data_IF_833868998236
#
_entry.id   IF_833868998236
#
_cell.length_a   1.000
_cell.length_b   1.000
_cell.length_c   1.000
_cell.angle_alpha   90.00
_cell.angle_beta   90.00
_cell.angle_gamma   90.00
#
_symmetry.space_group_name_H-M   'P 1'
#
loop_
_entity.id
_entity.type
_entity.pdbx_description
1 polymer ?
#
# COMPACT_ATOMS: atom_id res chain seq x y z
N UNK A 1 2.73 23.93 6.16
CA UNK A 1 1.29 23.75 6.03
C UNK A 1 0.75 22.90 5.50
N UNK A 2 -0.47 22.99 5.33
CA UNK A 2 -1.58 21.84 5.05
C UNK A 2 -1.52 21.39 3.72
N UNK A 3 -0.93 20.05 3.45
CA UNK A 3 -1.44 20.04 2.09
C UNK A 3 -2.34 20.26 0.87
N UNK A 4 -2.66 20.97 0.04
CA UNK A 4 -3.71 21.42 -0.88
C UNK A 4 -4.88 20.45 -1.22
N UNK A 5 -4.64 19.14 -1.50
CA UNK A 5 -5.21 17.80 -1.54
C UNK A 5 -5.53 17.01 -0.57
N UNK A 6 -4.45 16.70 -0.15
CA UNK A 6 -4.87 15.45 0.96
C UNK A 6 -5.14 15.84 2.39
N UNK A 7 -5.91 15.23 2.87
CA UNK A 7 -6.35 16.10 4.12
C UNK A 7 -5.47 15.71 5.39
N UNK A 8 -4.77 14.97 5.13
CA UNK A 8 -3.40 13.84 6.25
C UNK A 8 -1.98 14.75 5.50
N UNK A 9 -1.98 15.46 4.64
CA UNK A 9 -0.62 15.99 4.06
C UNK A 9 -0.71 17.19 4.45
N UNK A 10 1.22 17.49 5.11
CA UNK A 10 1.97 18.42 5.00
C UNK A 10 2.78 19.24 4.54
N UNK A 11 3.31 19.98 3.68
CA UNK A 11 3.63 20.74 2.57
C UNK A 11 5.06 21.95 3.41
N UNK A 12 6.26 21.96 2.98
CA UNK A 12 7.15 22.89 3.74
C UNK A 12 8.37 22.59 3.99
N UNK A 13 8.48 20.98 4.21
CA UNK A 13 9.69 20.80 5.04
C UNK A 13 10.42 20.86 3.79
N UNK A 14 11.46 21.18 3.65
CA UNK A 14 13.20 21.42 3.40
C UNK A 14 14.04 20.65 3.91
N UNK A 15 15.06 20.38 2.76
CA UNK A 15 16.03 19.99 3.13
C UNK A 15 15.63 18.31 3.05
N UNK A 16 16.84 17.64 4.27
CA UNK A 16 16.53 16.10 4.25
C UNK A 16 15.41 15.23 5.28
N UNK A 17 14.65 14.92 4.80
CA UNK A 17 12.84 14.37 5.76
C UNK A 17 13.86 13.42 6.72
N UNK A 18 14.94 12.74 6.28
CA UNK A 18 15.37 11.62 7.50
C UNK A 18 15.77 12.89 8.49
N UNK A 19 16.34 14.12 8.96
CA UNK A 19 16.22 15.16 9.62
C UNK A 19 15.33 15.53 10.12
N UNK A 20 13.83 14.89 9.94
CA UNK A 20 12.75 15.50 10.86
C UNK A 20 12.55 14.70 11.66
N UNK A 21 12.17 15.07 12.63
CA UNK A 21 12.64 14.25 14.28
C UNK A 21 11.15 13.06 14.15
N UNK A 22 10.01 13.60 13.78
CA UNK A 22 8.86 12.98 13.78
C UNK A 22 8.91 11.78 12.19
N UNK A 23 9.99 12.00 11.34
CA UNK A 23 10.13 10.93 9.66
C UNK A 23 11.24 9.67 10.46
N UNK A 24 12.08 10.45 11.76
CA UNK A 24 12.54 9.26 12.18
C UNK A 24 12.41 8.32 13.57
N UNK A 25 11.20 9.42 13.85
CA UNK A 25 10.37 8.09 14.91
C UNK A 25 9.07 7.58 14.18
N UNK A 26 9.32 7.60 12.73
CA UNK A 26 7.91 6.42 11.85
C UNK A 26 6.52 7.86 11.57
N UNK A 27 6.51 8.47 12.46
CA UNK A 27 4.93 9.23 13.02
C UNK A 27 4.68 9.79 11.47
N UNK A 28 5.67 10.54 10.42
CA UNK A 28 5.99 11.27 9.37
C UNK A 28 6.20 10.29 8.24
N UNK A 29 5.88 10.69 7.20
CA UNK A 29 6.38 9.65 5.67
C UNK A 29 6.38 10.98 5.18
N UNK A 30 7.53 10.52 3.94
CA UNK A 30 7.71 11.44 2.25
C UNK A 30 6.84 10.68 1.64
N UNK A 31 5.48 10.62 0.81
CA UNK A 31 4.80 10.36 0.20
C UNK A 31 3.56 11.37 -0.67
N UNK A 32 3.77 10.84 -1.79
CA UNK A 32 2.96 12.04 -3.17
C UNK A 32 1.54 11.98 -2.48
N UNK A 33 0.63 12.95 -2.68
CA UNK A 33 -0.53 12.88 -2.39
C UNK A 33 -1.43 12.23 -2.81
N UNK A 34 -1.18 12.21 -4.46
CA UNK A 34 -2.32 11.03 -5.44
C UNK A 34 -1.97 9.58 -4.37
N UNK A 35 -0.25 8.91 -3.61
CA UNK A 35 -0.60 7.80 -3.39
C UNK A 35 -1.46 8.13 -2.11
N UNK A 36 -1.37 8.93 -1.15
CA UNK A 36 -2.21 9.08 0.12
C UNK A 36 -3.49 9.45 -0.44
N UNK A 37 -3.94 9.92 -1.32
CA UNK A 37 -5.58 9.35 -1.83
C UNK A 37 -6.14 8.65 -2.08
N UNK A 38 -5.08 7.88 -2.91
CA UNK A 38 -5.31 6.05 -3.19
C UNK A 38 -5.72 5.12 -2.20
N UNK A 39 -4.85 5.77 -1.13
CA UNK A 39 -5.01 4.33 0.63
C UNK A 39 -6.40 5.42 1.33
N UNK A 40 -6.63 6.52 1.38
CA UNK A 40 -7.54 7.07 1.60
C UNK A 40 -8.96 7.25 1.07
N UNK A 41 -9.05 6.35 -0.15
CA UNK A 41 -10.23 6.17 -1.04
C UNK A 41 -11.05 5.10 -0.27
N UNK A 42 -9.88 3.72 0.05
CA UNK A 42 -10.21 2.74 0.39
C UNK A 42 -10.62 2.50 1.56
N UNK A 43 -9.63 3.49 3.01
CA UNK A 43 -9.58 3.77 3.84
C UNK A 43 -11.09 4.42 5.02
N UNK A 44 -11.80 5.24 3.64
CA UNK A 44 -12.62 6.19 3.68
C UNK A 44 -13.85 5.85 3.38
N UNK A 45 -14.01 4.88 2.31
CA UNK A 45 -15.24 4.34 1.72
C UNK A 45 -16.22 4.20 2.44
N UNK A 46 -15.88 3.75 3.94
CA UNK A 46 -16.96 3.34 4.96
C UNK A 46 -16.01 3.86 6.18
N UNK A 47 -17.38 3.77 7.27
CA UNK A 47 -16.72 3.78 8.75
C UNK A 47 -16.14 2.29 9.14
N UNK A 48 -14.60 2.84 9.81
CA UNK A 48 -14.47 1.66 9.89
C UNK A 48 -14.95 0.78 11.44
N UNK A 49 -15.23 -0.79 11.09
CA UNK A 49 -15.52 -1.46 11.99
C UNK A 49 -14.53 -1.80 12.82
N UNK A 50 -14.41 -2.46 14.42
CA UNK A 50 -13.96 -2.91 15.08
C UNK A 50 -13.54 -4.38 14.28
N UNK A 51 -12.10 -5.30 14.36
CA UNK A 51 -12.15 -5.94 13.64
C UNK A 51 -12.27 -6.38 12.25
N UNK A 52 -12.04 -5.44 11.69
CA UNK A 52 -12.37 -5.73 10.39
C UNK A 52 -10.50 -5.86 10.13
N UNK A 53 -10.38 -6.72 8.62
CA UNK A 53 -9.19 -7.44 8.41
C UNK A 53 -9.11 -6.66 7.27
N UNK A 54 -7.76 -5.47 6.57
CA UNK A 54 -7.48 -5.18 5.62
C UNK A 54 -6.03 -5.69 4.90
N UNK A 55 -6.15 -5.93 3.62
CA UNK A 55 -5.24 -6.32 3.23
C UNK A 55 -4.70 -5.21 1.83
N UNK A 56 -3.32 -4.91 1.67
CA UNK A 56 -2.39 -4.60 1.05
C UNK A 56 -1.59 -5.32 -0.03
N UNK A 57 -2.02 -5.98 -1.33
CA UNK A 57 -1.63 -6.59 -2.00
C UNK A 57 0.09 -7.09 -2.37
N UNK A 58 0.43 -5.37 -2.64
CA UNK A 58 1.36 -4.90 -3.22
C UNK A 58 2.05 -3.63 -2.54
N UNK A 59 2.29 -4.32 -1.21
CA UNK A 59 2.81 -2.91 -0.28
C UNK A 59 4.05 -2.15 -0.39
N UNK A 60 5.18 -2.99 -1.08
CA UNK A 60 5.98 -1.99 -1.24
C UNK A 60 6.33 -0.88 -1.59
N UNK A 61 7.30 -0.19 -1.47
CA UNK A 61 8.02 -0.11 -0.02
C UNK A 61 6.87 0.59 1.21
N UNK A 62 5.69 0.76 1.27
CA UNK A 62 5.32 0.64 2.65
C UNK A 62 4.72 2.16 2.68
N UNK A 63 4.38 3.01 1.89
CA UNK A 63 3.77 4.12 2.26
C UNK A 63 2.31 4.19 1.94
N UNK A 64 1.89 3.72 1.00
CA UNK A 64 0.28 3.48 1.47
C UNK A 64 0.14 2.25 2.28
N UNK A 65 0.91 1.32 2.47
CA UNK A 65 0.52 0.26 4.30
C UNK A 65 1.02 1.34 5.53
N UNK A 66 1.67 2.29 5.27
CA UNK A 66 1.37 2.61 6.67
C UNK A 66 0.75 3.60 6.87
N UNK A 67 -0.37 4.27 5.78
CA UNK A 67 -1.38 5.31 5.85
C UNK A 67 -2.63 3.93 6.13
N UNK A 68 -3.13 3.34 5.61
CA UNK A 68 -3.87 1.63 5.95
C UNK A 68 -3.80 1.74 7.25
N UNK A 69 -1.99 1.14 7.98
CA UNK A 69 -2.23 0.96 9.34
C UNK A 69 -3.20 1.93 9.97
N UNK A 70 -2.23 3.30 10.01
CA UNK A 70 -2.67 4.29 10.89
C UNK A 70 -4.30 4.19 10.83
N UNK A 71 -4.95 4.37 9.68
CA UNK A 71 -6.64 4.39 9.66
C UNK A 71 -7.38 3.23 10.39
N UNK A 72 -6.45 2.18 9.76
CA UNK A 72 -6.98 0.64 10.52
C UNK A 72 -6.96 0.28 11.93
N UNK A 73 -5.98 0.93 12.93
CA UNK A 73 -5.53 0.77 13.87
C UNK A 73 -6.41 1.97 14.83
N UNK A 74 -6.86 3.03 14.36
CA UNK A 74 -7.56 4.36 14.89
C UNK A 74 -9.20 3.62 14.89
N UNK A 75 -9.73 2.89 13.92
CA UNK A 75 -10.48 2.03 14.03
C UNK A 75 -11.06 0.41 14.29
N UNK A 76 -9.85 0.24 15.20
CA UNK A 76 -9.21 -1.41 15.88
C UNK A 76 -9.71 -2.37 14.63
N UNK A 77 -9.06 -2.21 13.41
CA UNK A 77 -8.93 -2.83 12.55
C UNK A 77 -7.47 -3.53 12.43
N UNK A 78 -7.36 -4.86 11.40
CA UNK A 78 -5.21 -5.48 11.58
C UNK A 78 -5.77 -4.85 9.60
N UNK A 79 -4.62 -4.83 9.98
CA UNK A 79 -3.32 -4.92 8.30
C UNK A 79 -2.74 -6.32 8.32
N UNK A 80 -2.87 -6.77 7.04
CA UNK A 80 -1.67 -7.73 5.97
C UNK A 80 -1.52 -6.65 5.56
N UNK A 81 -0.16 -6.62 4.77
CA UNK A 81 1.06 -6.25 4.29
C UNK A 81 1.31 -7.06 3.53
N UNK A 82 1.39 -7.27 2.40
CA UNK A 82 2.06 -8.35 1.29
C UNK A 82 2.99 -7.70 0.56
N UNK A 83 4.27 -8.40 0.12
CA UNK A 83 5.08 -7.60 -0.85
C UNK A 83 5.46 -9.26 -1.18
N UNK A 84 6.29 -9.36 -2.46
CA UNK A 84 6.90 -10.29 -3.24
C UNK A 84 8.36 -10.14 -3.07
N UNK A 85 8.99 -9.09 -3.29
CA UNK A 85 10.26 -8.91 -3.28
C UNK A 85 10.97 -9.07 -1.53
N UNK A 86 11.76 -9.62 -1.24
CA UNK A 86 11.94 -9.94 0.22
C UNK A 86 12.60 -8.42 0.44
N UNK A 87 13.23 -7.86 -0.71
CA UNK A 87 14.28 -6.82 -0.19
C UNK A 87 13.37 -5.57 -0.04
N UNK A 88 12.27 -5.60 -0.39
CA UNK A 88 11.03 -4.71 -0.28
C UNK A 88 10.55 -4.67 0.65
N UNK A 89 10.03 -6.09 1.01
CA UNK A 89 9.19 -7.01 2.22
C UNK A 89 9.88 -5.78 3.74
N UNK A 90 11.49 -6.16 3.50
CA UNK A 90 12.65 -5.61 4.53
C UNK A 90 12.02 -4.13 4.48
N UNK A 91 11.86 -3.28 3.59
CA UNK A 91 11.41 -1.85 3.94
C UNK A 91 10.04 -1.24 4.34
N UNK A 92 9.17 -2.49 3.78
CA UNK A 92 7.57 -2.59 4.53
C UNK A 92 7.65 -2.46 6.00
N UNK A 93 8.08 -3.48 6.64
CA UNK A 93 8.14 -3.60 7.74
C UNK A 93 9.17 -2.87 8.80
N UNK A 94 10.27 -1.84 8.09
CA UNK A 94 10.71 -1.34 9.01
C UNK A 94 9.72 0.20 8.84
N UNK A 95 8.95 0.29 7.68
CA UNK A 95 7.67 1.21 7.53
C UNK A 95 6.62 0.77 8.73
N UNK A 96 6.63 -0.24 8.74
CA UNK A 96 5.13 -0.62 9.43
C UNK A 96 5.74 -1.09 10.99
N UNK A 97 7.03 -1.13 11.33
CA UNK A 97 7.24 -1.74 12.99
C UNK A 97 6.38 -0.63 14.19
N UNK A 98 6.19 0.83 13.81
CA UNK A 98 5.61 1.54 14.22
C UNK A 98 3.82 0.94 15.25
N UNK A 99 3.65 -0.05 14.30
CA UNK A 99 1.96 -0.19 14.33
C UNK A 99 1.73 -1.97 15.49
N UNK A 100 2.51 -1.99 15.96
CA UNK A 100 3.05 -3.26 16.60
C UNK A 100 1.72 -4.72 15.90
N UNK A 101 1.18 -5.20 16.59
CA UNK A 101 0.27 -6.09 16.65
C UNK A 101 -0.83 -6.21 15.51
N UNK A 102 -1.19 -4.83 15.23
CA UNK A 102 -2.42 -4.60 14.91
C UNK A 102 -1.64 -4.83 13.27
N UNK A 103 -0.59 -4.64 12.79
CA UNK A 103 0.13 -5.09 10.93
C UNK A 103 0.59 -6.42 10.93
N UNK A 104 0.62 -7.29 10.19
CA UNK A 104 1.58 -8.34 9.65
C UNK A 104 2.10 -8.26 8.53
N UNK A 105 3.28 -7.93 8.29
CA UNK A 105 3.83 -8.30 7.00
C UNK A 105 4.47 -9.87 6.34
N UNK A 106 3.58 -10.08 5.03
CA UNK A 106 3.99 -11.65 4.51
C UNK A 106 4.48 -11.02 3.37
N UNK A 107 5.84 -12.35 3.05
CA UNK A 107 6.41 -12.44 2.19
C UNK A 107 5.98 -13.20 1.40
N UNK A 108 5.49 -12.57 0.10
CA UNK A 108 4.63 -13.65 -0.57
C UNK A 108 4.59 -13.15 -2.33
N UNK A 109 4.13 -14.11 -3.07
CA UNK A 109 3.16 -13.75 -3.95
C UNK A 109 1.55 -14.17 -3.90
N UNK A 110 0.81 -12.65 -4.37
CA UNK A 110 -0.25 -11.96 -3.97
C UNK A 110 -1.23 -13.25 -4.43
N UNK A 111 -0.85 -13.46 -6.29
CA UNK A 111 -1.91 -14.47 -6.84
C UNK A 111 -2.06 -16.06 -6.26
N UNK A 112 -1.56 -15.86 -5.05
CA UNK A 112 -1.60 -17.21 -4.31
C UNK A 112 -2.40 -17.35 -3.29
N UNK A 113 -3.60 -16.02 -2.99
CA UNK A 113 -4.23 -15.72 -2.11
C UNK A 113 -5.71 -15.93 -2.68
N UNK A 114 -6.43 -16.88 -1.68
CA UNK A 114 -7.44 -17.86 -1.67
C UNK A 114 -7.10 -18.91 -2.47
N UNK A 115 -6.07 -19.67 -3.08
CA UNK A 115 -6.22 -20.90 -3.22
C UNK A 115 -4.71 -21.58 -2.30
N UNK A 116 -4.44 -21.42 -1.01
CA UNK A 116 -4.20 -21.79 0.20
C UNK A 116 -4.94 -22.52 0.48
N UNK A 117 -6.04 -22.66 0.77
CA UNK A 117 -6.76 -23.45 1.35
C UNK A 117 -7.83 -22.96 2.55
N UNK A 118 -6.76 -21.52 3.16
CA UNK A 118 -7.21 -20.95 4.54
C UNK A 118 -8.77 -20.60 4.47
N UNK A 119 -9.18 -20.33 3.40
CA UNK A 119 -10.62 -19.65 3.62
C UNK A 119 -10.47 -18.24 4.08
N UNK A 120 -9.76 -17.33 4.58
CA UNK A 120 -8.81 -16.22 4.37
C UNK A 120 -9.88 -15.27 3.58
N UNK A 121 -10.79 -14.19 4.23
CA UNK A 121 -11.40 -13.14 3.46
C UNK A 121 -10.70 -12.00 4.05
N UNK A 122 -10.91 -10.77 3.44
CA UNK A 122 -10.51 -9.24 4.31
C UNK A 122 -11.63 -8.34 3.74
N UNK A 123 -11.98 -7.06 4.29
CA UNK A 123 -12.65 -6.59 4.40
C UNK A 123 -12.44 -5.37 3.42
N UNK A 124 -11.18 -4.84 3.64
CA UNK A 124 -11.14 -4.01 2.47
C UNK A 124 -9.41 -4.77 1.95
N UNK A 125 -9.24 -4.38 0.48
CA UNK A 125 -8.14 -4.73 -0.12
C UNK A 125 -7.82 -3.58 -0.94
N UNK A 126 -6.35 -2.83 -0.86
CA UNK A 126 -6.09 -2.78 -1.43
C UNK A 126 -5.24 -3.41 -2.73
N UNK A 127 -5.05 -3.39 -3.75
CA UNK A 127 -3.82 -3.65 -5.05
C UNK A 127 -3.68 -2.14 -5.66
N UNK A 128 -2.32 -1.91 -5.52
CA UNK A 128 -1.72 -0.87 -5.96
C UNK A 128 -0.86 -1.89 -6.93
N UNK A 129 -0.99 -2.34 -7.80
CA UNK A 129 0.07 -3.34 -8.42
C UNK A 129 0.46 -2.78 -9.22
N UNK A 130 1.75 -3.72 -9.78
CA UNK A 130 3.15 -3.45 -10.73
C UNK A 130 2.63 -2.75 -12.35
N UNK A 131 3.43 -1.67 -11.88
CA UNK A 131 2.97 -1.23 -13.73
C UNK A 131 4.18 -0.83 -14.30
N UNK A 132 3.88 -0.11 -15.34
CA UNK A 132 5.52 0.48 -16.03
C UNK A 132 5.74 1.79 -15.51
N UNK A 133 5.14 2.44 -14.31
CA UNK A 133 5.41 3.37 -13.64
C UNK A 133 5.36 4.73 -15.00
N UNK A 134 5.42 4.71 -15.72
CA UNK A 134 5.28 6.21 -16.41
C UNK A 134 4.49 7.12 -16.08
N UNK A 135 3.42 7.27 -15.40
CA UNK A 135 2.96 8.01 -14.57
C UNK A 135 3.87 9.11 -14.06
N UNK A 136 4.93 8.04 -13.47
CA UNK A 136 5.78 9.00 -12.58
C UNK A 136 7.47 9.38 -13.25
N UNK A 137 7.15 9.77 -14.55
CA UNK A 137 8.35 10.17 -15.31
C UNK A 137 8.54 11.68 -14.88
N UNK A 138 8.18 12.25 -14.12
CA UNK A 138 8.81 13.61 -13.64
C UNK A 138 9.68 13.45 -12.65
N UNK A 139 8.94 12.53 -11.59
CA UNK A 139 10.28 12.23 -10.68
C UNK A 139 11.00 10.96 -10.74
N UNK A 140 10.96 10.39 -11.56
CA UNK A 140 11.89 8.93 -12.59
C UNK A 140 12.05 9.71 -13.85
N UNK A 141 12.77 10.19 -14.39
CA UNK A 141 12.38 10.42 -15.87
C UNK A 141 13.91 9.33 -16.72
N UNK A 142 14.50 8.63 -15.94
CA UNK A 142 15.28 7.46 -16.19
C UNK A 142 13.93 6.27 -16.83
N UNK A 143 12.73 6.09 -16.31
CA UNK A 143 11.97 5.11 -16.43
C UNK A 143 11.68 4.98 -17.87
N UNK A 144 11.87 6.18 -18.53
CA UNK A 144 11.71 5.85 -20.37
C UNK A 144 12.11 5.21 -20.64
N UNK A 145 13.83 5.15 -20.35
CA UNK A 145 14.57 4.17 -21.29
C UNK A 145 14.80 3.16 -20.83
N UNK A 146 13.96 2.48 -20.03
CA UNK A 146 14.08 0.72 -19.02
C UNK A 146 12.71 0.04 -19.31
N UNK A 147 11.74 0.78 -20.10
CA UNK A 147 10.19 0.57 -20.53
C UNK A 147 10.18 -0.15 -22.13
N UNK A 148 9.92 -1.40 -22.05
CA UNK A 148 9.19 -1.37 -23.38
C UNK A 148 7.78 -1.53 -23.44
N UNK A 149 7.38 -1.46 -25.25
CA UNK A 149 5.76 -1.73 -25.46
C UNK A 149 5.47 -3.07 -24.72
N UNK A 150 6.40 -4.17 -25.07
CA UNK A 150 6.08 -5.50 -24.13
C UNK A 150 5.78 -5.49 -22.89
N UNK A 151 6.56 -4.79 -22.20
CA UNK A 151 6.46 -4.87 -20.76
C UNK A 151 4.83 -4.52 -20.50
N UNK A 152 3.87 -3.84 -20.97
CA UNK A 152 2.53 -3.49 -20.99
C UNK A 152 1.58 -4.93 -21.06
N UNK A 153 2.14 -5.90 -22.17
CA UNK A 153 1.30 -6.80 -22.11
C UNK A 153 1.23 -7.91 -20.68
N UNK A 154 2.92 -7.73 -20.73
CA UNK A 154 3.20 -8.87 -19.27
C UNK A 154 2.46 -7.85 -18.04
N UNK A 155 2.69 -7.38 -17.99
CA UNK A 155 1.78 -6.25 -16.49
C UNK A 155 0.48 -6.41 -16.48
N UNK A 156 -0.39 -6.35 -17.72
CA UNK A 156 -1.52 -6.29 -17.93
C UNK A 156 -2.28 -7.80 -17.52
N UNK A 157 -1.26 -8.78 -17.78
CA UNK A 157 -1.76 -10.05 -17.38
C UNK A 157 -1.25 -10.34 -15.69
N UNK A 158 -0.30 -10.34 -15.50
CA UNK A 158 -0.06 -9.56 -13.92
C UNK A 158 -1.07 -9.29 -13.29
N UNK A 159 -1.41 -7.54 -13.54
CA UNK A 159 -2.71 -7.02 -12.99
C UNK A 159 -3.53 -8.15 -12.97
N UNK A 160 -4.66 -8.70 -13.84
CA UNK A 160 -5.59 -9.43 -14.04
C UNK A 160 -5.45 -10.40 -13.23
N UNK A 161 -4.15 -10.91 -12.82
CA UNK A 161 -3.74 -12.29 -11.77
C UNK A 161 -4.01 -11.69 -10.87
N UNK A 162 -3.47 -10.78 -10.21
CA UNK A 162 -3.40 -9.66 -9.09
C UNK A 162 -5.09 -9.57 -8.80
N UNK A 163 -5.82 -8.83 -9.21
CA UNK A 163 -6.63 -8.25 -9.28
C UNK A 163 -8.22 -9.94 -9.10
N UNK A 164 -7.88 -10.80 -9.63
CA UNK A 164 -8.76 -12.03 -9.31
C UNK A 164 -8.38 -12.46 -7.85
N UNK A 165 -7.35 -12.45 -7.84
CA UNK A 165 -6.87 -13.07 -6.46
C UNK A 165 -7.29 -12.46 -5.57
N UNK A 166 -7.82 -10.27 -5.27
CA UNK A 166 -8.42 -10.15 -4.76
C UNK A 166 -9.74 -10.07 -4.15
N UNK A 167 -10.10 -10.39 -5.87
CA UNK A 167 -11.84 -10.78 -6.06
C UNK A 167 -11.68 -11.97 -4.99
N UNK A 168 -11.15 -13.09 -5.24
CA UNK A 168 -11.35 -14.62 -4.45
C UNK A 168 -11.22 -14.15 -2.85
N UNK A 169 -10.57 -13.31 -2.35
CA UNK A 169 -10.22 -13.39 -0.61
C UNK A 169 -11.07 -11.74 -0.28
N UNK A 170 -11.93 -11.36 -1.01
CA UNK A 170 -12.87 -9.92 -0.86
C UNK A 170 -13.98 -10.58 -0.11
N UNK A 171 -14.27 -9.94 1.33
CA UNK A 171 -15.23 -10.52 2.08
C UNK A 171 -16.70 -10.20 1.58
N UNK A 172 -18.04 -10.81 1.22
CA UNK A 172 -19.17 -10.40 1.29
C UNK A 172 -19.33 -8.77 1.83
N UNK A 173 -19.91 -7.88 0.66
CA UNK A 173 -19.78 -6.79 1.02
C UNK A 173 -18.17 -5.56 1.25
N UNK A 174 -17.45 -6.29 1.53
CA UNK A 174 -16.11 -5.69 1.07
C UNK A 174 -15.58 -4.77 0.05
N UNK A 175 -14.84 -4.17 0.14
CA UNK A 175 -14.33 -2.73 -0.48
C UNK A 175 -12.91 -3.05 -1.33
#
# INVERSE_FOLDING_TARGET
>A
DAAPVSPVGIRGISGDPARVPGVAAGRLRVQDEGSQLAALALSRSSDVRAGERWLDMCAGPGGKAALLAAEAQQGGATLVANELVPARAGLVRNALGVFGDHVRVVEGDARRYGRDGTGMTFDRILLDAPCTGLGALRRRPEARWRKLPEDVEELAALQTELLDAAVRVLAPGGT
#
